data_IF_657829740922
#
_entry.id   IF_657829740922
#
_cell.length_a   1.000
_cell.length_b   1.000
_cell.length_c   1.000
_cell.angle_alpha   90.00
_cell.angle_beta   90.00
_cell.angle_gamma   90.00
#
_symmetry.space_group_name_H-M   'P 1'
#
loop_
_entity.id
_entity.type
_entity.pdbx_description
1 polymer ?
#
# COMPACT_ATOMS: atom_id res chain seq x y z
N UNK A 1 -63.43 89.09 -2.64
CA UNK A 1 -62.17 89.73 -1.74
C UNK A 1 -60.82 88.40 -1.37
N UNK A 2 -60.15 89.02 -2.25
CA UNK A 2 -58.44 87.98 -1.51
C UNK A 2 -58.46 89.11 -0.39
N UNK A 3 -57.61 88.53 0.87
CA UNK A 3 -56.19 87.83 0.51
C UNK A 3 -56.00 87.19 1.54
N UNK A 4 -55.25 85.81 1.35
CA UNK A 4 -54.02 85.56 1.57
C UNK A 4 -53.28 85.69 3.01
N UNK A 5 -52.62 84.86 3.61
CA UNK A 5 -51.73 83.83 3.22
C UNK A 5 -50.71 83.17 4.99
N UNK A 6 -51.09 81.76 4.64
CA UNK A 6 -50.03 81.37 5.73
C UNK A 6 -49.56 80.03 5.71
N UNK A 7 -48.17 79.62 5.47
CA UNK A 7 -47.93 78.23 4.84
C UNK A 7 -48.06 77.24 6.05
N UNK A 8 -47.93 75.99 6.04
CA UNK A 8 -47.86 75.37 6.76
C UNK A 8 -46.48 74.37 6.92
N UNK A 9 -45.57 73.60 8.07
CA UNK A 9 -44.52 73.69 8.00
C UNK A 9 -43.98 72.31 7.26
N UNK A 10 -43.00 72.04 6.67
CA UNK A 10 -42.19 70.72 6.48
C UNK A 10 -42.06 69.90 6.83
N UNK A 11 -43.07 68.07 6.55
CA UNK A 11 -42.82 67.17 6.88
C UNK A 11 -41.90 66.66 6.71
N UNK A 12 -41.19 65.95 7.53
CA UNK A 12 -39.94 65.32 7.33
C UNK A 12 -40.04 63.84 7.17
N UNK A 13 -39.75 63.50 5.49
CA UNK A 13 -40.32 62.00 5.42
C UNK A 13 -39.04 61.19 6.17
N UNK A 14 -38.87 60.80 6.83
CA UNK A 14 -38.10 59.56 7.50
C UNK A 14 -38.17 58.45 6.81
N UNK A 15 -36.87 57.58 5.71
CA UNK A 15 -37.09 56.80 5.03
C UNK A 15 -36.89 56.16 5.69
N UNK A 16 -37.56 54.82 6.13
CA UNK A 16 -37.42 53.81 6.47
C UNK A 16 -36.68 52.72 5.84
N UNK A 17 -35.54 52.75 6.23
CA UNK A 17 -34.84 51.68 5.35
C UNK A 17 -35.12 50.58 5.75
N UNK A 18 -35.89 49.65 5.01
CA UNK A 18 -36.57 48.28 5.45
C UNK A 18 -35.12 46.85 5.56
N UNK A 19 -34.39 47.15 6.13
CA UNK A 19 -33.59 45.92 6.41
C UNK A 19 -34.37 44.69 6.25
N UNK A 20 -34.18 44.01 4.79
CA UNK A 20 -34.85 42.91 4.49
C UNK A 20 -33.35 41.92 5.66
N UNK A 21 -33.77 41.51 6.70
CA UNK A 21 -32.96 40.45 7.73
C UNK A 21 -33.39 38.72 6.38
N UNK A 22 -32.42 38.65 5.81
CA UNK A 22 -32.64 37.66 5.46
C UNK A 22 -31.73 36.71 6.22
N UNK A 23 -33.23 35.71 6.82
CA UNK A 23 -32.45 34.91 7.87
C UNK A 23 -31.86 33.94 6.64
N UNK A 24 -30.02 33.91 6.42
CA UNK A 24 -29.81 32.92 6.56
C UNK A 24 -30.12 31.58 7.42
N UNK A 25 -31.00 30.74 6.69
CA UNK A 25 -30.53 29.51 7.10
C UNK A 25 -29.68 28.68 6.95
N UNK A 26 -28.35 28.65 7.62
CA UNK A 26 -27.64 28.23 7.59
C UNK A 26 -28.10 26.73 7.07
N UNK A 27 -27.94 26.20 6.02
CA UNK A 27 -27.91 24.71 5.82
C UNK A 27 -26.93 24.62 6.22
N UNK A 28 -26.39 23.62 7.41
CA UNK A 28 -25.43 23.44 7.73
C UNK A 28 -25.75 22.22 7.12
N UNK A 29 -24.69 21.75 5.98
CA UNK A 29 -24.57 21.00 5.26
C UNK A 29 -23.47 20.25 5.86
N UNK A 30 -24.13 19.23 6.67
CA UNK A 30 -23.29 18.27 7.41
C UNK A 30 -22.56 17.80 6.32
N UNK A 31 -20.85 18.32 6.22
CA UNK A 31 -19.66 17.15 6.21
C UNK A 31 -19.93 16.07 6.50
N UNK A 32 -20.21 15.27 5.55
CA UNK A 32 -20.10 13.86 5.59
C UNK A 32 -18.98 13.62 6.42
N UNK A 33 -19.54 13.19 8.04
CA UNK A 33 -18.22 12.66 8.50
C UNK A 33 -17.02 11.26 8.06
N UNK A 34 -16.20 12.08 8.03
CA UNK A 34 -15.10 11.23 7.46
C UNK A 34 -14.92 9.61 8.28
N UNK A 35 -15.64 8.65 8.41
CA UNK A 35 -16.10 8.19 8.92
C UNK A 35 -16.24 6.81 8.13
N UNK A 36 -16.64 6.69 6.67
CA UNK A 36 -16.88 5.87 5.75
C UNK A 36 -15.86 5.50 4.93
N UNK A 37 -14.77 6.00 4.94
CA UNK A 37 -13.53 5.20 3.91
C UNK A 37 -12.89 4.03 4.42
N UNK A 38 -14.18 3.34 4.53
CA UNK A 38 -13.12 1.79 4.42
C UNK A 38 -12.49 1.47 3.83
N UNK A 39 -10.94 0.98 4.37
CA UNK A 39 -9.79 0.74 3.32
C UNK A 39 -10.34 -0.67 2.47
N UNK A 40 -10.85 -0.93 1.01
CA UNK A 40 -11.25 -1.83 0.74
C UNK A 40 -9.58 -2.52 0.14
N UNK A 41 -9.44 -3.61 1.31
CA UNK A 41 -8.49 -4.45 0.35
C UNK A 41 -8.76 -5.64 -0.34
N UNK A 42 -8.07 -6.03 -1.61
CA UNK A 42 -9.16 -7.23 -2.53
C UNK A 42 -7.51 -7.89 -2.85
N UNK A 43 -7.82 -9.15 -3.30
CA UNK A 43 -8.20 -10.11 -2.72
C UNK A 43 -7.98 -9.77 -0.46
N UNK A 44 -8.69 -10.00 -0.35
CA UNK A 44 -9.37 -9.97 1.21
C UNK A 44 -7.81 -10.74 1.91
N UNK A 45 -7.48 -10.12 2.70
CA UNK A 45 -5.74 -10.74 3.16
C UNK A 45 -6.54 -11.65 4.28
N UNK A 46 -5.48 -12.99 4.35
CA UNK A 46 -5.78 -14.37 5.32
C UNK A 46 -6.00 -13.77 7.19
N UNK A 47 -5.46 -12.68 7.32
CA UNK A 47 -5.54 -12.24 8.81
C UNK A 47 -5.08 -10.36 8.54
N UNK A 48 -5.52 -9.65 9.39
CA UNK A 48 -5.61 -7.78 9.13
C UNK A 48 -5.96 -7.76 10.27
N UNK A 49 -5.61 -6.43 11.22
CA UNK A 49 -5.89 -5.75 11.88
C UNK A 49 -5.52 -4.40 11.60
N UNK A 50 -6.35 -3.30 12.00
CA UNK A 50 -6.10 -1.66 11.25
C UNK A 50 -6.88 -0.97 13.03
N UNK A 51 -6.34 0.21 12.79
CA UNK A 51 -6.74 1.30 13.66
C UNK A 51 -7.80 2.10 13.27
N UNK A 52 -7.08 3.63 13.71
CA UNK A 52 -8.15 4.91 13.46
C UNK A 52 -7.39 5.88 12.99
N UNK A 53 -6.07 5.55 13.10
CA UNK A 53 -5.18 6.65 12.64
C UNK A 53 -4.87 6.55 11.11
N UNK A 54 -4.80 8.27 10.54
CA UNK A 54 -4.58 8.25 8.90
C UNK A 54 -3.27 8.79 8.87
N UNK A 55 -2.68 8.14 8.25
CA UNK A 55 -1.02 8.15 8.07
C UNK A 55 -0.85 8.91 6.45
N UNK A 56 0.02 9.96 6.59
CA UNK A 56 0.66 10.89 5.36
C UNK A 56 1.93 9.62 4.51
N UNK A 57 2.28 9.92 3.23
CA UNK A 57 3.07 8.95 2.64
C UNK A 57 3.74 10.47 1.54
N UNK A 58 5.03 10.48 2.01
CA UNK A 58 5.83 10.75 1.29
C UNK A 58 5.98 10.93 -0.44
N UNK A 59 5.69 11.61 -1.54
CA UNK A 59 6.12 11.64 -3.01
C UNK A 59 7.24 10.82 -3.05
N UNK A 60 8.16 11.42 -2.11
CA UNK A 60 9.80 11.22 -2.54
C UNK A 60 9.98 9.64 -2.05
N UNK A 61 9.07 8.67 -1.33
CA UNK A 61 9.08 7.40 -1.12
C UNK A 61 10.23 6.66 -1.05
N UNK A 62 11.40 6.11 -0.24
CA UNK A 62 12.14 5.33 -0.78
C UNK A 62 12.41 3.61 0.00
N UNK A 63 12.87 3.22 -0.74
CA UNK A 63 13.27 1.28 -0.59
C UNK A 63 14.20 1.15 0.49
N UNK A 64 14.11 1.00 1.26
CA UNK A 64 15.39 0.70 2.36
C UNK A 64 14.97 -0.98 1.99
N UNK A 65 15.67 -1.75 1.46
CA UNK A 65 16.27 -3.24 1.04
C UNK A 65 17.95 -3.53 0.92
N UNK A 66 18.05 -4.57 1.96
CA UNK A 66 19.64 -5.14 1.87
C UNK A 66 20.10 -6.16 0.86
N UNK A 67 18.89 -6.58 0.03
CA UNK A 67 19.13 -6.89 -1.10
C UNK A 67 19.94 -6.63 -2.16
N UNK A 68 20.13 -7.08 -3.14
CA UNK A 68 20.13 -6.94 -4.82
C UNK A 68 19.05 -7.61 -5.42
N UNK A 69 17.88 -7.30 -6.02
CA UNK A 69 16.75 -7.72 -6.73
C UNK A 69 16.50 -6.99 -7.43
N UNK A 70 16.60 -6.94 -8.47
CA UNK A 70 16.30 -6.23 -9.94
C UNK A 70 14.34 -6.48 -9.66
N UNK A 71 13.83 -7.42 -9.41
CA UNK A 71 12.56 -7.57 -9.18
C UNK A 71 11.77 -6.69 -7.86
N UNK A 72 12.49 -6.97 -7.11
CA UNK A 72 11.92 -5.69 -6.13
C UNK A 72 12.05 -4.51 -6.26
N UNK A 73 13.31 -4.02 -6.76
CA UNK A 73 13.39 -2.91 -7.24
C UNK A 73 12.29 -2.20 -8.06
N UNK A 74 12.28 -2.97 -9.46
CA UNK A 74 11.22 -3.17 -10.26
C UNK A 74 10.26 -2.79 -10.11
N UNK A 75 9.53 -3.59 -9.30
CA UNK A 75 8.21 -3.75 -8.39
C UNK A 75 8.04 -2.52 -7.72
N UNK A 76 8.92 -2.22 -6.63
CA UNK A 76 8.98 -0.90 -6.23
C UNK A 76 8.54 0.68 -6.88
N UNK A 77 9.11 0.77 -7.86
CA UNK A 77 9.39 1.45 -8.81
C UNK A 77 7.64 1.87 -9.40
N UNK A 78 7.44 0.47 -10.57
CA UNK A 78 6.23 0.14 -10.32
C UNK A 78 4.85 0.89 -9.77
N UNK A 79 4.76 0.24 -8.37
CA UNK A 79 3.40 0.77 -7.22
C UNK A 79 4.18 2.15 -7.17
N UNK A 80 4.86 2.28 -6.95
CA UNK A 80 5.31 3.96 -6.23
C UNK A 80 4.52 4.72 -7.64
N UNK A 81 5.15 4.14 -9.03
CA UNK A 81 4.47 5.22 -10.31
C UNK A 81 2.57 5.57 -9.85
N UNK A 82 2.23 3.90 -9.53
CA UNK A 82 0.74 3.96 -9.43
C UNK A 82 0.40 4.47 -7.79
N UNK A 83 0.89 4.68 -7.20
CA UNK A 83 0.35 5.07 -6.00
C UNK A 83 0.62 6.44 -6.23
N UNK A 84 1.15 7.51 -6.37
CA UNK A 84 1.70 8.62 -6.72
C UNK A 84 1.27 9.00 -8.52
N UNK A 85 0.22 8.82 -9.11
CA UNK A 85 0.46 8.69 -10.17
C UNK A 85 -0.10 9.97 -10.40
N UNK A 86 -1.64 10.34 -9.37
CA UNK A 86 -1.77 11.90 -9.21
C UNK A 86 -1.28 12.97 -8.08
N UNK A 87 -0.36 12.63 -7.75
CA UNK A 87 0.37 13.56 -7.02
C UNK A 87 1.29 14.49 -7.63
N UNK A 88 1.17 15.77 -7.30
CA UNK A 88 2.06 16.65 -8.29
C UNK A 88 3.76 16.75 -7.77
N UNK A 89 3.78 15.70 -8.32
CA UNK A 89 5.86 16.66 -7.96
C UNK A 89 6.09 17.83 -8.20
N UNK A 90 6.20 17.90 -6.68
CA UNK A 90 6.67 19.29 -6.35
C UNK A 90 8.18 19.26 -7.02
N UNK A 91 8.53 19.89 -7.87
CA UNK A 91 10.53 19.97 -8.05
C UNK A 91 11.02 20.74 -7.55
N UNK A 92 12.30 20.52 -6.39
CA UNK A 92 13.03 20.89 -5.95
C UNK A 92 13.52 22.28 -6.33
N UNK A 93 14.63 23.35 -5.58
CA UNK A 93 14.86 23.29 -4.35
C UNK A 93 13.77 24.00 -3.29
N UNK A 94 13.23 23.43 -2.73
CA UNK A 94 11.57 24.00 -1.19
C UNK A 94 11.46 22.87 -0.47
N UNK A 95 12.62 22.11 -0.47
CA UNK A 95 12.33 21.75 1.04
C UNK A 95 12.55 22.85 2.86
N UNK A 96 12.74 24.12 2.40
CA UNK A 96 11.75 25.05 3.70
C UNK A 96 10.31 25.58 3.35
N UNK A 97 9.77 25.08 2.53
CA UNK A 97 8.43 25.51 2.33
C UNK A 97 6.99 24.16 2.72
N UNK A 98 7.65 22.94 3.20
CA UNK A 98 6.74 21.71 3.09
C UNK A 98 5.85 22.02 4.72
N UNK A 99 4.74 22.00 4.88
CA UNK A 99 3.92 21.70 5.63
C UNK A 99 4.51 20.42 6.42
N UNK A 100 3.43 19.85 7.33
CA UNK A 100 4.14 19.32 8.60
C UNK A 100 5.06 18.00 7.71
N UNK A 101 5.99 16.93 8.47
CA UNK A 101 6.72 16.20 7.81
C UNK A 101 5.46 15.14 7.74
N UNK A 102 6.29 13.91 6.46
CA UNK A 102 5.03 13.25 6.04
C UNK A 102 5.47 12.06 6.76
N UNK A 103 4.63 11.36 7.72
CA UNK A 103 4.55 9.87 8.31
C UNK A 103 5.76 9.10 8.00
N UNK A 104 5.10 8.70 6.58
CA UNK A 104 5.71 7.21 5.73
C UNK A 104 6.75 7.96 4.69
N UNK A 105 7.90 7.69 5.09
CA UNK A 105 8.89 8.12 3.80
C UNK A 105 9.78 6.88 3.38
N UNK A 106 10.22 5.90 4.16
CA UNK A 106 11.06 4.91 4.19
C UNK A 106 9.86 3.39 3.98
N UNK A 107 9.80 2.76 2.90
CA UNK A 107 9.27 1.67 3.14
C UNK A 107 10.61 0.19 3.09
N UNK A 108 10.52 -0.12 3.89
CA UNK A 108 11.57 -1.09 4.40
C UNK A 108 11.01 -3.06 4.07
N UNK A 109 11.82 -2.97 3.26
CA UNK A 109 11.64 -4.62 3.04
C UNK A 109 12.44 -5.64 3.27
N UNK A 110 12.28 -6.73 3.51
CA UNK A 110 12.83 -7.46 4.82
C UNK A 110 12.43 -9.09 3.90
N UNK A 111 13.30 -9.66 2.97
CA UNK A 111 13.11 -11.60 2.33
C UNK A 111 14.35 -12.18 2.68
N UNK A 112 13.91 -12.97 3.57
CA UNK A 112 14.66 -14.09 3.88
C UNK A 112 15.31 -15.04 2.70
N UNK A 113 14.76 -15.13 1.63
CA UNK A 113 15.72 -15.93 0.23
C UNK A 113 15.56 -14.83 -0.42
N UNK A 114 16.91 -15.05 -1.36
CA UNK A 114 17.06 -14.02 -2.13
C UNK A 114 16.90 -14.90 -3.84
N UNK A 115 16.27 -16.21 -3.50
CA UNK A 115 16.29 -17.04 -5.47
C UNK A 115 14.78 -16.18 -5.56
N UNK A 116 15.44 -15.58 -6.81
CA UNK A 116 14.44 -14.94 -7.54
C UNK A 116 13.57 -16.05 -8.49
N UNK A 117 14.25 -17.54 -8.84
CA UNK A 117 13.63 -18.32 -10.39
C UNK A 117 12.11 -18.80 -9.69
N UNK A 118 11.10 -18.48 -10.70
CA UNK A 118 10.29 -18.59 -10.49
C UNK A 118 9.58 -20.37 -10.62
N UNK A 119 9.41 -20.79 -9.50
CA UNK A 119 8.61 -21.85 -10.39
C UNK A 119 7.70 -21.78 -9.70
N UNK A 120 7.14 -22.83 -10.38
CA UNK A 120 4.76 -23.07 -9.46
C UNK A 120 5.14 -23.26 -7.79
N UNK A 121 4.16 -23.08 -7.14
CA UNK A 121 4.38 -23.12 -5.86
C UNK A 121 5.12 -22.49 -4.76
N UNK A 122 6.06 -21.53 -5.16
CA UNK A 122 6.97 -20.24 -4.76
C UNK A 122 6.03 -19.92 -3.41
N UNK A 123 6.55 -19.94 -2.17
CA UNK A 123 6.44 -19.16 -1.05
C UNK A 123 5.48 -17.58 -1.67
N UNK A 124 4.52 -17.41 -1.37
CA UNK A 124 3.77 -15.86 -1.66
C UNK A 124 3.54 -15.34 -0.55
N UNK A 125 3.84 -15.57 0.74
CA UNK A 125 3.65 -15.34 1.82
C UNK A 125 4.16 -14.46 2.24
N UNK A 126 3.30 -13.10 3.07
CA UNK A 126 3.91 -12.32 3.79
C UNK A 126 3.57 -11.46 4.97
N UNK A 127 4.39 -10.38 5.62
CA UNK A 127 3.22 -9.95 6.97
C UNK A 127 3.79 -8.53 6.28
N UNK A 128 2.87 -7.27 6.48
CA UNK A 128 2.74 -5.79 6.29
C UNK A 128 2.55 -5.45 7.49
N UNK A 129 3.25 -4.18 7.95
CA UNK A 129 3.25 -3.50 9.50
C UNK A 129 3.20 -2.27 8.80
N UNK A 130 2.56 -1.38 9.27
CA UNK A 130 2.19 0.53 9.27
C UNK A 130 2.11 0.49 10.69
N UNK A 131 2.93 1.00 10.96
CA UNK A 131 2.75 1.50 12.87
C UNK A 131 2.36 3.09 12.59
N UNK A 132 2.16 3.40 14.30
CA UNK A 132 1.30 4.54 14.06
C UNK A 132 2.38 5.71 14.32
N UNK A 133 2.03 6.90 14.50
CA UNK A 133 2.97 8.33 14.39
C UNK A 133 4.18 8.07 15.79
N UNK A 134 3.38 7.66 16.69
CA UNK A 134 4.37 7.33 18.36
C UNK A 134 5.55 5.92 17.85
N UNK A 135 5.31 4.91 16.67
CA UNK A 135 6.13 3.80 16.98
C UNK A 135 5.37 2.64 16.71
N UNK A 136 3.86 3.14 18.07
CA UNK A 136 3.33 2.19 18.22
C UNK A 136 2.51 1.18 17.12
N UNK A 137 3.23 -0.20 17.70
CA UNK A 137 1.95 -1.16 16.83
C UNK A 137 0.80 -1.57 17.93
N UNK A 138 -0.37 -1.99 16.99
CA UNK A 138 -1.62 -2.07 17.84
C UNK A 138 -1.19 -3.86 18.50
N UNK A 139 -0.33 -4.47 17.90
CA UNK A 139 0.63 -5.26 18.81
C UNK A 139 1.06 -4.98 19.83
N UNK A 140 0.92 -5.17 20.81
CA UNK A 140 0.99 -4.79 22.22
C UNK A 140 2.09 -4.42 22.64
N UNK A 141 2.67 -3.15 22.69
CA UNK A 141 3.94 -3.16 23.20
C UNK A 141 4.40 -3.80 24.56
N UNK A 142 5.58 -4.32 25.05
CA UNK A 142 5.62 -4.40 26.49
C UNK A 142 6.94 -3.36 26.55
N UNK A 143 6.27 -2.77 28.09
CA UNK A 143 7.48 -2.26 28.96
C UNK A 143 8.32 -3.21 29.68
N UNK A 144 9.68 -2.61 29.11
CA UNK A 144 11.23 -3.49 29.49
C UNK A 144 11.62 -2.26 30.97
N UNK A 145 11.08 -2.47 32.27
CA UNK A 145 12.30 -1.85 33.20
C UNK A 145 13.01 -2.75 33.83
N UNK A 146 14.72 -1.81 33.67
CA UNK A 146 16.25 -2.31 34.19
C UNK A 146 15.63 -2.82 35.56
N UNK A 147 15.52 -3.92 36.18
CA UNK A 147 16.09 -4.40 37.73
C UNK A 147 17.26 -5.46 37.80
N UNK A 148 18.11 -4.76 37.90
CA UNK A 148 19.52 -5.42 38.39
C UNK A 148 20.23 -6.53 36.90
N UNK A 149 20.57 -7.22 37.08
CA UNK A 149 21.44 -7.85 36.12
C UNK A 149 20.50 -9.11 35.24
N UNK A 150 19.25 -8.66 35.36
CA UNK A 150 18.12 -9.22 35.07
C UNK A 150 17.29 -8.57 34.19
N UNK A 151 16.95 -8.64 33.13
CA UNK A 151 16.00 -7.87 32.26
C UNK A 151 14.40 -8.44 32.59
N UNK A 152 13.37 -7.67 32.49
CA UNK A 152 12.21 -8.33 33.27
C UNK A 152 10.95 -7.77 32.15
N UNK A 153 10.41 -8.71 31.70
CA UNK A 153 9.19 -8.47 30.83
C UNK A 153 8.00 -8.12 31.80
N UNK A 154 7.49 -7.20 31.37
CA UNK A 154 6.08 -7.22 31.80
C UNK A 154 4.97 -7.09 30.92
N UNK A 155 4.39 -8.22 30.44
CA UNK A 155 2.99 -8.21 29.46
C UNK A 155 2.10 -7.97 30.36
N UNK A 156 1.21 -6.70 29.49
CA UNK A 156 -0.27 -6.84 30.52
C UNK A 156 -1.43 -7.77 31.09
N UNK A 157 -0.84 -9.03 30.73
CA UNK A 157 -1.38 -10.19 30.58
C UNK A 157 -0.64 -11.61 32.15
N UNK A 158 0.54 -11.22 32.65
CA UNK A 158 0.87 -11.44 33.83
C UNK A 158 1.91 -12.78 33.38
N UNK A 159 2.59 -13.05 32.72
CA UNK A 159 3.50 -13.89 31.91
C UNK A 159 4.82 -13.60 32.69
N UNK A 160 5.50 -13.71 33.65
CA UNK A 160 6.65 -13.96 33.85
C UNK A 160 7.89 -15.02 33.23
N UNK A 161 8.88 -14.49 32.62
CA UNK A 161 9.85 -15.22 32.42
C UNK A 161 11.20 -14.65 33.11
N UNK A 162 12.07 -15.53 33.26
CA UNK A 162 13.48 -15.52 34.01
C UNK A 162 13.80 -16.17 32.95
N UNK A 163 15.54 -15.38 32.51
CA UNK A 163 16.46 -16.37 31.70
C UNK A 163 17.44 -14.69 31.85
N UNK A 164 19.08 -15.75 32.56
CA UNK A 164 20.34 -14.61 32.63
C UNK A 164 20.66 -14.48 31.60
N UNK A 165 20.77 -13.74 30.49
CA UNK A 165 21.93 -13.06 29.82
C UNK A 165 22.90 -12.86 29.71
N UNK A 166 23.86 -13.44 29.02
CA UNK A 166 25.59 -12.73 29.45
C UNK A 166 25.65 -11.42 28.97
N UNK A 167 26.91 -10.40 29.74
CA UNK A 167 26.43 -9.33 29.69
C UNK A 167 27.07 -8.64 28.37
N UNK A 168 27.20 -8.78 27.55
CA UNK A 168 27.73 -8.54 26.34
C UNK A 168 27.15 -8.49 24.36
N UNK A 169 25.97 -8.76 24.86
CA UNK A 169 24.53 -8.72 23.53
C UNK A 169 24.02 -7.89 23.70
N UNK A 170 23.02 -6.72 23.12
CA UNK A 170 21.94 -6.52 23.26
C UNK A 170 21.06 -6.92 22.05
N UNK A 171 19.87 -7.39 23.35
CA UNK A 171 18.93 -8.33 22.07
C UNK A 171 17.83 -6.98 22.43
N UNK A 172 17.35 -7.33 20.99
CA UNK A 172 15.47 -6.63 21.49
C UNK A 172 14.87 -7.63 21.23
N UNK A 173 14.12 -7.58 22.31
CA UNK A 173 12.50 -8.63 22.58
C UNK A 173 11.51 -8.02 21.60
N UNK A 174 10.87 -8.42 20.82
CA UNK A 174 9.46 -8.36 20.32
C UNK A 174 8.34 -9.27 20.83
N UNK A 175 7.90 -9.09 21.54
CA UNK A 175 6.58 -9.73 21.95
C UNK A 175 5.49 -9.77 20.67
N UNK A 176 4.52 -11.34 20.42
CA UNK A 176 3.83 -11.24 19.57
C UNK A 176 2.58 -11.67 20.62
N UNK A 177 0.94 -11.36 20.78
CA UNK A 177 0.24 -12.15 20.91
C UNK A 177 -0.57 -12.29 19.65
N UNK A 178 -0.70 -14.24 19.62
CA UNK A 178 -1.47 -14.57 18.78
C UNK A 178 -2.84 -14.96 18.89
N UNK A 179 -4.44 -14.31 18.65
CA UNK A 179 -5.66 -14.21 19.15
C UNK A 179 -6.12 -15.40 18.30
N UNK A 180 -5.95 -16.60 18.68
CA UNK A 180 -6.28 -18.04 18.27
C UNK A 180 -6.49 -19.11 19.79
N UNK A 181 -7.38 -19.91 19.31
CA UNK A 181 -7.87 -20.95 20.15
C UNK A 181 -6.93 -21.20 21.41
N UNK A 182 -5.73 -21.08 21.40
CA UNK A 182 -4.43 -21.23 22.25
C UNK A 182 -3.44 -19.95 22.14
N UNK A 183 -3.22 -19.56 22.96
CA UNK A 183 -2.03 -18.28 22.98
C UNK A 183 -0.85 -18.35 23.34
N UNK A 184 -0.23 -18.57 22.09
CA UNK A 184 0.96 -18.66 22.09
C UNK A 184 1.89 -17.24 21.79
N UNK A 185 3.11 -17.42 22.81
CA UNK A 185 4.27 -15.92 22.82
C UNK A 185 4.91 -16.37 22.25
N UNK A 186 4.95 -15.54 20.45
CA UNK A 186 6.59 -16.12 20.17
C UNK A 186 7.63 -14.80 20.58
N UNK A 187 8.52 -15.14 20.60
CA UNK A 187 9.77 -14.23 20.93
C UNK A 187 10.66 -14.38 19.32
N UNK A 188 10.81 -13.33 18.99
CA UNK A 188 11.45 -13.58 17.87
C UNK A 188 12.77 -12.13 18.44
N UNK A 189 13.96 -12.89 18.52
CA UNK A 189 15.35 -12.48 18.80
C UNK A 189 16.12 -11.61 17.67
N UNK A 190 16.36 -10.81 17.73
CA UNK A 190 17.43 -10.20 16.77
C UNK A 190 18.73 -9.77 17.46
N UNK A 191 19.18 -10.51 16.77
CA UNK A 191 20.87 -10.38 17.26
C UNK A 191 21.22 -9.23 16.75
N UNK A 192 21.55 -8.00 17.20
CA UNK A 192 22.25 -6.89 16.97
C UNK A 192 23.84 -7.13 16.78
N UNK A 193 24.61 -7.70 15.80
CA UNK A 193 25.92 -7.45 15.61
C UNK A 193 26.77 -6.19 15.64
N UNK A 194 27.42 -5.60 16.77
CA UNK A 194 28.28 -4.77 17.06
C UNK A 194 27.87 -3.49 16.13
N UNK A 195 27.65 -2.67 17.32
CA UNK A 195 28.51 -1.42 17.50
C UNK A 195 27.92 -0.13 16.39
N UNK A 196 26.82 0.10 16.86
CA UNK A 196 26.86 1.74 16.46
C UNK A 196 25.18 2.00 16.74
N UNK A 197 25.42 3.17 18.22
CA UNK A 197 24.62 3.64 19.36
C UNK A 197 24.00 4.40 17.48
N UNK A 198 23.19 4.15 17.06
CA UNK A 198 22.19 5.57 16.17
C UNK A 198 21.46 6.18 17.47
N UNK A 199 21.06 6.80 17.55
CA UNK A 199 19.78 8.05 17.83
C UNK A 199 18.59 6.92 18.09
N UNK A 200 17.71 7.45 19.36
CA UNK A 200 16.27 7.21 19.70
C UNK A 200 15.67 7.33 17.74
N UNK A 201 15.75 5.95 16.86
CA UNK A 201 15.57 6.31 16.02
C UNK A 201 13.90 5.16 16.12
N UNK A 202 13.25 5.85 15.97
CA UNK A 202 12.13 5.26 16.26
C UNK A 202 12.07 4.13 14.67
N UNK A 203 11.67 2.70 15.17
CA UNK A 203 11.62 1.82 13.97
C UNK A 203 10.72 2.12 12.41
N UNK A 204 11.46 1.88 11.59
CA UNK A 204 10.45 2.51 10.28
C UNK A 204 9.07 2.32 10.38
N UNK A 205 8.12 3.42 9.94
CA UNK A 205 6.99 3.11 10.15
C UNK A 205 6.29 1.77 9.17
N UNK A 206 6.72 1.01 7.67
CA UNK A 206 6.16 0.78 6.85
C UNK A 206 6.88 -0.30 6.46
N UNK A 207 6.94 -1.36 7.21
CA UNK A 207 7.88 -2.56 7.27
C UNK A 207 6.90 -3.63 6.80
N UNK A 208 8.02 -4.34 5.09
CA UNK A 208 7.18 -5.41 4.73
C UNK A 208 8.01 -6.83 4.59
N UNK A 209 7.43 -7.68 5.37
CA UNK A 209 8.47 -9.39 5.55
C UNK A 209 8.17 -10.24 4.41
N UNK A 210 9.13 -10.86 3.99
CA UNK A 210 7.98 -11.88 2.82
C UNK A 210 9.69 -13.16 3.42
N UNK A 211 8.88 -14.74 2.76
CA UNK A 211 10.58 -15.49 2.62
C UNK A 211 10.75 -15.48 1.37
N UNK A 212 10.38 -15.31 0.33
CA UNK A 212 10.75 -14.95 -1.37
C UNK A 212 10.04 -13.43 -1.63
N UNK A 213 10.90 -13.08 -2.72
CA UNK A 213 10.62 -11.86 -3.46
C UNK A 213 9.53 -11.71 -3.96
N UNK A 214 8.39 -13.20 -4.24
CA UNK A 214 7.35 -12.85 -5.11
C UNK A 214 6.35 -12.76 -3.69
N UNK A 215 6.30 -13.27 -2.36
CA UNK A 215 5.90 -12.44 -1.19
C UNK A 215 5.78 -10.77 -0.92
N UNK A 216 7.13 -10.67 -1.14
CA UNK A 216 6.97 -9.03 -1.13
C UNK A 216 6.63 -8.53 -2.68
N UNK A 217 6.16 -8.91 -3.61
CA UNK A 217 5.25 -8.75 -4.78
C UNK A 217 3.96 -8.35 -4.22
N UNK A 218 3.10 -9.55 -3.08
CA UNK A 218 2.13 -9.31 -3.20
C UNK A 218 2.01 -8.14 -2.21
N UNK A 219 2.80 -8.36 -1.21
CA UNK A 219 2.95 -7.14 0.32
C UNK A 219 3.25 -6.40 -0.40
N UNK A 220 3.62 -5.51 -1.60
CA UNK A 220 3.67 -4.25 -2.10
C UNK A 220 2.56 -4.00 -3.05
N UNK A 221 1.49 -4.78 -3.63
CA UNK A 221 0.29 -4.64 -4.42
C UNK A 221 -0.55 -4.17 -3.03
N UNK A 222 -0.52 -5.10 -1.67
CA UNK A 222 -1.09 -4.86 -0.82
C UNK A 222 -0.80 -3.53 -0.36
N UNK A 223 0.14 -2.84 0.17
CA UNK A 223 0.69 -1.52 0.20
C UNK A 223 -0.20 -0.37 -0.47
N UNK A 224 0.11 -0.69 -1.96
CA UNK A 224 -0.32 -0.11 -2.72
C UNK A 224 -1.98 0.34 -2.70
N UNK A 225 -2.65 -0.76 -2.08
CA UNK A 225 -4.01 -0.99 -2.29
C UNK A 225 -4.47 0.49 -0.60
N UNK A 226 -3.29 -0.12 -0.11
CA UNK A 226 -3.40 0.88 1.36
C UNK A 226 -3.59 2.27 1.33
N UNK A 227 -2.84 3.04 0.16
CA UNK A 227 -2.45 4.45 -0.34
C UNK A 227 -3.62 4.84 -1.32
N UNK A 228 -4.32 5.92 -0.65
CA UNK A 228 -5.28 6.58 -1.47
C UNK A 228 -4.64 7.88 -1.43
N UNK A 229 -4.87 8.58 -2.48
CA UNK A 229 -4.94 9.79 -2.76
C UNK A 229 -6.48 10.48 -2.21
N UNK A 230 -5.66 11.72 -1.52
CA UNK A 230 -6.64 12.53 -0.85
C UNK A 230 -6.72 14.08 -1.60
N UNK A 231 -7.90 14.40 -2.39
CA UNK A 231 -7.85 15.52 -3.04
C UNK A 231 -8.32 16.72 -2.84
N UNK A 232 -8.32 16.93 -1.72
CA UNK A 232 -8.39 17.75 -0.61
C UNK A 232 -6.96 18.88 -0.06
N UNK A 233 -6.24 17.69 0.38
CA UNK A 233 -4.62 17.72 1.28
C UNK A 233 -3.92 17.59 -0.20
N UNK A 234 -4.31 16.83 -1.36
CA UNK A 234 -3.33 16.71 -2.65
C UNK A 234 -2.70 15.73 -2.33
N UNK A 235 -2.29 15.08 -0.75
CA UNK A 235 -1.70 14.30 -0.92
C UNK A 235 -1.81 12.90 -0.83
N UNK A 236 -1.15 11.38 -0.54
CA UNK A 236 -1.31 10.49 -0.40
C UNK A 236 -1.57 9.81 0.97
N UNK A 237 -2.74 9.26 1.22
CA UNK A 237 -2.94 9.19 2.78
C UNK A 237 -3.38 7.56 3.08
N UNK A 238 -2.66 7.25 4.28
CA UNK A 238 -3.18 5.78 4.70
C UNK A 238 -4.07 5.41 5.54
N UNK A 239 -5.35 5.12 5.60
CA UNK A 239 -6.43 5.61 6.36
C UNK A 239 -6.28 4.12 7.41
N UNK A 240 -7.10 4.39 8.48
CA UNK A 240 -7.19 3.03 9.83
C UNK A 240 -5.54 2.95 10.36
N UNK A 241 -4.85 3.49 10.13
CA UNK A 241 -3.54 2.68 10.50
C UNK A 241 -3.74 3.04 11.98
N UNK A 242 -2.80 2.17 13.15
CA UNK A 242 -1.57 1.36 12.31
C UNK A 242 -2.40 0.07 11.38
N UNK A 243 -1.82 -0.84 10.95
CA UNK A 243 -1.52 -2.31 10.36
C UNK A 243 -1.32 -3.29 10.28
N UNK A 244 -1.60 -4.05 10.65
CA UNK A 244 -1.15 -5.31 10.88
C UNK A 244 -1.77 -6.39 9.89
N UNK A 245 -0.63 -7.01 8.45
CA UNK A 245 -1.78 -7.97 7.86
C UNK A 245 -0.32 -9.04 7.69
N UNK A 246 -1.12 -10.09 7.87
CA UNK A 246 -0.30 -11.61 7.55
C UNK A 246 -1.22 -12.07 6.53
N UNK A 247 -0.45 -12.50 5.54
CA UNK A 247 -1.70 -13.34 3.95
C UNK A 247 -0.80 -14.05 3.42
N UNK A 248 -1.07 -15.33 2.88
CA UNK A 248 -0.49 -16.09 2.33
C UNK A 248 -1.88 -16.80 0.93
N UNK A 249 -1.49 -17.09 0.01
CA UNK A 249 -2.68 -17.90 -0.52
C UNK A 249 -2.98 -18.98 0.00
N UNK A 250 -4.10 -19.09 -0.25
CA UNK A 250 -4.96 -20.25 0.00
C UNK A 250 -4.68 -21.45 -1.18
N UNK A 251 -4.88 -21.13 -2.19
CA UNK A 251 -4.29 -22.12 -3.79
C UNK A 251 -2.89 -21.40 -3.82
N UNK A 252 -2.30 -22.52 -4.67
CA UNK A 252 -0.86 -22.24 -5.23
C UNK A 252 -1.21 -21.67 -6.65
N UNK A 253 -2.17 -22.45 -7.41
CA UNK A 253 -2.89 -22.23 -8.64
C UNK A 253 -3.76 -21.07 -8.99
N UNK A 254 -3.98 -19.48 -9.35
CA UNK A 254 -4.46 -19.29 -9.79
C UNK A 254 -4.37 -18.31 -10.86
N UNK A 255 -5.16 -18.70 -12.01
CA UNK A 255 -4.95 -18.48 -13.41
C UNK A 255 -6.08 -17.99 -13.88
N UNK A 256 -5.44 -17.18 -15.15
CA UNK A 256 -6.49 -16.34 -15.84
C UNK A 256 -6.16 -17.45 -17.22
N UNK A 257 -7.19 -17.75 -17.87
CA UNK A 257 -7.21 -18.37 -19.61
C UNK A 257 -7.38 -17.29 -20.21
N UNK A 258 -6.43 -16.87 -21.55
CA UNK A 258 -6.92 -16.16 -22.86
C UNK A 258 -6.74 -16.84 -23.79
N UNK A 259 -7.08 -16.70 -24.66
CA UNK A 259 -7.87 -17.55 -26.00
C UNK A 259 -7.17 -16.41 -27.05
N UNK A 260 -6.11 -16.45 -27.69
CA UNK A 260 -5.85 -16.44 -29.21
C UNK A 260 -5.81 -16.74 -30.16
N UNK A 261 -6.56 -18.21 -30.27
CA UNK A 261 -6.99 -19.16 -31.40
C UNK A 261 -7.94 -18.81 -32.21
N UNK A 262 -9.03 -17.86 -31.14
CA UNK A 262 -10.13 -17.67 -31.73
C UNK A 262 -10.17 -16.39 -32.48
N UNK A 263 -9.48 -15.34 -31.14
CA UNK A 263 -9.01 -13.80 -31.98
C UNK A 263 -8.22 -13.54 -31.71
N UNK A 264 -6.86 -12.84 -32.42
CA UNK A 264 -5.66 -12.34 -32.14
C UNK A 264 -5.42 -11.52 -30.98
N UNK A 265 -5.30 -11.70 -30.02
CA UNK A 265 -4.73 -9.94 -28.95
C UNK A 265 -3.05 -9.60 -29.40
N UNK A 266 -3.32 -8.45 -29.54
CA UNK A 266 -2.26 -7.95 -29.40
C UNK A 266 -1.25 -7.97 -28.36
N UNK A 267 -0.13 -7.91 -28.89
CA UNK A 267 1.04 -8.31 -27.31
C UNK A 267 0.87 -7.17 -26.24
N UNK A 268 0.66 -6.04 -26.11
CA UNK A 268 0.65 -4.70 -25.61
C UNK A 268 -0.81 -5.05 -25.00
N UNK A 269 -1.87 -6.09 -25.30
CA UNK A 269 -3.00 -6.34 -24.76
C UNK A 269 -2.75 -7.26 -23.51
N UNK A 270 -2.32 -8.50 -24.28
CA UNK A 270 -1.72 -9.12 -23.20
C UNK A 270 -0.74 -9.10 -21.72
N UNK A 271 0.14 -8.13 -22.29
CA UNK A 271 1.00 -7.59 -21.12
C UNK A 271 -0.09 -6.54 -20.47
N UNK A 272 -0.78 -5.67 -20.70
CA UNK A 272 -1.82 -5.34 -19.85
C UNK A 272 -3.06 -6.02 -18.81
N UNK A 273 -3.06 -7.61 -19.61
CA UNK A 273 -4.07 -8.41 -18.99
C UNK A 273 -2.92 -8.71 -18.01
N UNK A 274 -1.56 -9.00 -18.17
CA UNK A 274 -0.76 -9.72 -17.11
C UNK A 274 -0.52 -8.96 -15.90
N UNK A 275 -0.35 -7.61 -15.95
CA UNK A 275 -0.48 -6.39 -15.52
C UNK A 275 -1.96 -6.08 -14.80
N UNK A 276 -2.62 -6.41 -15.34
CA UNK A 276 -4.02 -7.01 -14.61
C UNK A 276 -4.80 -7.59 -12.84
N UNK A 277 -3.63 -8.66 -13.75
CA UNK A 277 -3.70 -9.95 -12.90
C UNK A 277 -2.63 -9.88 -11.46
N UNK A 278 -2.02 -8.90 -11.75
CA UNK A 278 -1.13 -8.80 -10.41
C UNK A 278 -2.15 -7.87 -9.26
N UNK A 279 -2.63 -7.00 -9.87
CA UNK A 279 -4.15 -6.52 -8.58
C UNK A 279 -5.07 -7.70 -7.73
N UNK A 280 -5.37 -8.34 -8.64
CA UNK A 280 -5.59 -9.95 -8.34
C UNK A 280 -4.83 -10.60 -7.74
N UNK A 281 -3.72 -10.71 -7.52
CA UNK A 281 -2.76 -11.68 -6.77
C UNK A 281 -3.14 -13.09 -7.79
N UNK A 282 -3.65 -12.80 -8.92
CA UNK A 282 -3.49 -14.01 -10.12
C UNK A 282 -1.94 -14.42 -10.35
N UNK A 283 -1.16 -15.42 -10.61
CA UNK A 283 0.05 -16.23 -10.45
C UNK A 283 -0.03 -17.30 -11.77
N UNK A 284 -0.56 -17.22 -13.01
CA UNK A 284 -0.56 -18.11 -13.69
C UNK A 284 -1.45 -17.98 -15.27
N UNK A 285 -0.70 -17.22 -15.83
CA UNK A 285 -1.54 -17.10 -17.41
C UNK A 285 -1.67 -18.19 -17.60
N UNK A 286 -2.74 -19.16 -18.16
CA UNK A 286 -2.82 -20.27 -19.12
C UNK A 286 -3.40 -19.28 -20.30
N UNK A 287 -2.17 -19.39 -21.38
CA UNK A 287 -2.60 -19.04 -22.89
C UNK A 287 -2.78 -19.89 -23.55
N UNK A 288 -4.38 -19.84 -23.96
CA UNK A 288 -4.56 -20.66 -25.42
C UNK A 288 -4.43 -20.18 -26.41
N UNK A 289 -2.89 -20.55 -27.02
CA UNK A 289 -2.42 -19.68 -28.08
C UNK A 289 -3.11 -20.86 -29.64
N UNK A 290 -2.91 -21.12 -29.52
CA UNK A 290 -3.76 -21.83 -31.25
C UNK A 290 -5.18 -22.74 -30.84
N UNK A 291 -5.81 -22.28 -31.88
CA UNK A 291 -7.19 -23.70 -31.78
C UNK A 291 -7.95 -23.66 -33.31
N UNK A 292 -8.26 -24.32 -33.79
CA UNK A 292 -9.14 -25.14 -35.10
C UNK A 292 -8.91 -23.51 -35.98
N UNK A 293 -9.76 -22.39 -35.37
CA UNK A 293 -9.97 -20.95 -36.37
C UNK A 293 -8.35 -20.37 -36.83
N UNK A 294 -7.45 -20.66 -35.97
CA UNK A 294 -6.11 -19.92 -36.27
C UNK A 294 -4.61 -20.21 -35.40
N UNK A 295 -3.79 -20.51 -36.15
CA UNK A 295 -2.39 -20.79 -35.60
C UNK A 295 -1.58 -19.30 -35.29
N UNK A 296 -1.26 -18.49 -34.60
CA UNK A 296 -0.77 -17.18 -34.74
C UNK A 296 0.74 -17.57 -34.25
N UNK A 297 1.52 -18.45 -33.70
CA UNK A 297 2.39 -18.78 -32.94
C UNK A 297 3.92 -19.17 -34.07
N UNK A 298 4.42 -18.69 -33.98
CA UNK A 298 6.18 -19.21 -34.74
C UNK A 298 6.66 -19.73 -34.67
N UNK A 299 7.54 -21.27 -35.27
CA UNK A 299 7.55 -22.21 -34.76
C UNK A 299 8.90 -22.53 -35.85
N UNK A 300 9.73 -22.47 -34.90
CA UNK A 300 11.08 -22.77 -35.61
C UNK A 300 11.48 -24.26 -36.12
N UNK A 301 10.74 -25.12 -36.00
CA UNK A 301 10.80 -27.17 -36.65
C UNK A 301 9.62 -26.54 -38.07
N UNK A 302 8.72 -25.62 -37.56
CA UNK A 302 7.47 -26.25 -38.47
C UNK A 302 6.74 -24.64 -38.88
N UNK A 303 7.99 -23.97 -39.79
CA UNK A 303 7.90 -22.70 -40.46
C UNK A 303 6.33 -22.20 -41.42
N UNK A 304 5.76 -23.49 -41.68
CA UNK A 304 4.48 -23.07 -42.59
C UNK A 304 3.10 -23.02 -41.46
N UNK A 305 3.31 -23.81 -40.21
CA UNK A 305 2.23 -23.70 -39.55
C UNK A 305 1.65 -22.31 -38.88
N UNK A 306 2.24 -21.30 -38.80
CA UNK A 306 1.77 -20.02 -38.66
C UNK A 306 1.03 -19.15 -39.90
N UNK A 307 0.90 -20.45 -41.54
CA UNK A 307 -0.22 -19.99 -42.78
C UNK A 307 -1.25 -19.95 -42.36
N UNK A 308 -1.36 -20.23 -40.94
CA UNK A 308 -2.88 -20.65 -40.44
C UNK A 308 -3.22 -19.21 -39.36
N UNK A 309 -2.40 -18.48 -39.34
CA UNK A 309 -2.91 -17.64 -38.91
C UNK A 309 -4.08 -16.58 -39.57
N UNK A 310 -4.58 -15.68 -38.89
CA UNK A 310 -5.84 -15.02 -40.18
C UNK A 310 -4.79 -14.16 -40.75
N UNK A 311 -3.61 -13.77 -40.19
CA UNK A 311 -3.08 -12.54 -41.41
C UNK A 311 -1.58 -12.85 -41.10
N UNK A 312 -0.92 -11.50 -41.59
CA UNK A 312 0.59 -11.69 -41.79
C UNK A 312 0.53 -10.98 -40.38
N UNK A 313 0.00 -9.70 -40.18
CA UNK A 313 0.01 -8.45 -38.77
C UNK A 313 -0.40 -9.45 -37.46
N UNK A 314 -0.91 -10.87 -37.58
CA UNK A 314 -1.99 -11.51 -36.39
C UNK A 314 -0.71 -12.81 -36.43
N UNK A 315 0.58 -12.59 -35.89
CA UNK A 315 1.26 -13.81 -35.45
C UNK A 315 2.06 -12.98 -34.38
N UNK A 316 2.28 -14.07 -33.87
CA UNK A 316 3.47 -13.80 -32.61
C UNK A 316 4.74 -14.62 -32.78
N UNK A 317 6.21 -13.82 -32.89
CA UNK A 317 6.86 -14.21 -33.13
C UNK A 317 7.47 -14.71 -32.01
N UNK A 318 8.80 -15.43 -32.02
CA UNK A 318 9.54 -16.00 -30.81
C UNK A 318 9.58 -14.93 -29.66
N UNK A 319 10.20 -13.60 -30.48
CA UNK A 319 10.78 -12.69 -29.59
C UNK A 319 9.41 -11.92 -28.52
N UNK A 320 8.39 -11.77 -29.52
CA UNK A 320 7.37 -11.49 -28.90
C UNK A 320 6.46 -12.48 -27.55
N UNK A 321 6.56 -13.64 -28.08
CA UNK A 321 6.77 -14.73 -26.73
C UNK A 321 7.49 -14.61 -25.62
N UNK A 322 9.12 -14.34 -25.68
CA UNK A 322 9.61 -14.43 -24.81
C UNK A 322 9.10 -13.12 -24.11
N UNK A 323 9.17 -12.51 -25.16
CA UNK A 323 8.55 -10.45 -24.21
C UNK A 323 7.56 -11.22 -22.81
N UNK A 324 6.64 -11.31 -23.38
CA UNK A 324 5.19 -12.13 -22.36
C UNK A 324 5.88 -12.64 -21.82
N UNK A 325 6.71 -13.52 -21.80
CA UNK A 325 7.57 -13.71 -20.43
C UNK A 325 7.95 -13.55 -19.53
N UNK A 326 8.91 -12.50 -19.55
CA UNK A 326 9.34 -11.99 -19.15
C UNK A 326 8.68 -10.81 -18.20
#
# INVERSE_FOLDING_TARGET
MQPATAAPPAAAFSVHLLLLLSTATVFSLSTPSSTDAVTYIWPLPASFTSGNATLSVDPDLSLSYPGDSAIISDAFQRYKSLIFKHATRVPGPSRLLRGPPFDVSVLQIIVHSTNEELQFGVDESYTLRIANRDGGSIVGAATIEKGGDSLVCFPLFGVTFEEEFSSSQQIFLRLFENFGNGSEIFIEMLDIQEGKMMSADFPPLAVLQANTVYGALRALETFSQLCTFDYGLKTVQIYEAPWYIQDEPRFAYRGLLIDTGRHYLPVDVIKQIIDSMSYAKLNVLHWHIVDEESFPLETSTYPYLWKGAFSKWERYTVEDAYDIVK
#
